data_IF_555351289646
#
_entry.id   IF_555351289646
#
_cell.length_a   1.000
_cell.length_b   1.000
_cell.length_c   1.000
_cell.angle_alpha   90.00
_cell.angle_beta   90.00
_cell.angle_gamma   90.00
#
_symmetry.space_group_name_H-M   'P 1'
#
loop_
_entity.id
_entity.type
_entity.pdbx_description
1 polymer ?
#
# COMPACT_ATOMS: atom_id res chain seq x y z
N UNK A 1 2.15 -5.40 -23.67
CA UNK A 1 2.77 -4.16 -22.24
C UNK A 1 4.29 -4.52 -21.52
N UNK A 2 5.15 -3.83 -21.98
CA UNK A 2 6.55 -4.27 -21.36
C UNK A 2 6.07 -3.89 -20.07
N UNK A 3 6.97 -4.50 -19.20
CA UNK A 3 6.76 -4.45 -17.64
C UNK A 3 6.92 -3.30 -16.98
N UNK A 4 7.75 -2.20 -17.99
CA UNK A 4 8.52 -1.16 -17.37
C UNK A 4 7.45 -0.21 -17.05
N UNK A 5 6.07 -0.12 -18.15
CA UNK A 5 5.08 0.89 -18.52
C UNK A 5 3.82 0.83 -17.21
N UNK A 6 4.27 -0.14 -16.46
CA UNK A 6 3.11 -0.02 -15.09
C UNK A 6 3.33 0.90 -14.69
N UNK A 7 1.84 1.43 -14.04
CA UNK A 7 1.70 2.36 -12.61
C UNK A 7 2.50 2.83 -11.75
N UNK A 8 3.11 3.40 -11.31
CA UNK A 8 3.49 2.70 -10.08
C UNK A 8 3.12 4.05 -8.67
N UNK A 9 2.96 3.48 -7.39
CA UNK A 9 2.72 4.44 -6.31
C UNK A 9 3.68 4.42 -5.38
N UNK A 10 3.28 5.06 -4.24
CA UNK A 10 4.40 5.14 -2.96
C UNK A 10 3.88 4.77 -1.41
N UNK A 11 4.15 3.90 -0.94
CA UNK A 11 3.69 3.05 0.00
C UNK A 11 3.71 3.84 0.98
N UNK A 12 2.70 4.14 1.51
CA UNK A 12 2.37 5.34 2.59
C UNK A 12 3.06 4.72 4.15
N UNK A 13 3.40 3.83 4.51
CA UNK A 13 4.06 3.24 5.44
C UNK A 13 5.49 2.90 5.79
N UNK A 14 6.08 2.61 4.54
CA UNK A 14 7.29 2.01 4.17
C UNK A 14 8.22 3.03 3.10
N UNK A 15 7.37 4.08 2.85
CA UNK A 15 7.84 4.95 1.90
C UNK A 15 8.66 4.52 0.34
N UNK A 16 8.66 3.25 0.02
CA UNK A 16 9.28 2.44 -0.90
C UNK A 16 7.93 2.63 -2.18
N UNK A 17 8.58 3.00 -3.48
CA UNK A 17 7.81 2.72 -4.68
C UNK A 17 7.19 1.60 -4.85
N UNK A 18 6.21 1.18 -5.73
CA UNK A 18 5.87 -0.04 -6.18
C UNK A 18 4.79 -0.17 -6.75
N UNK A 19 4.61 -1.21 -8.05
CA UNK A 19 4.29 -1.38 -9.31
C UNK A 19 3.01 -1.78 -9.24
N UNK A 20 2.35 -1.76 -10.13
CA UNK A 20 0.69 -2.25 -10.22
C UNK A 20 0.93 -3.68 -10.38
N UNK A 21 -0.03 -4.38 -9.70
CA UNK A 21 -0.16 -6.21 -9.80
C UNK A 21 -1.79 -6.45 -10.53
N UNK A 22 -1.33 -7.86 -10.48
CA UNK A 22 -2.90 -8.52 -11.04
C UNK A 22 -3.82 -8.36 -10.15
N UNK A 23 -3.67 -8.38 -8.83
CA UNK A 23 -4.04 -9.01 -7.72
C UNK A 23 -5.18 -7.43 -7.67
N UNK A 24 -4.48 -6.04 -8.32
CA UNK A 24 -5.27 -4.95 -7.76
C UNK A 24 -5.76 -4.19 -9.05
N UNK A 25 -6.01 -4.61 -10.11
CA UNK A 25 -7.52 -4.45 -11.30
C UNK A 25 -7.87 -4.13 -11.04
N UNK A 26 -8.97 -4.05 -10.09
CA UNK A 26 -10.70 -3.56 -9.51
C UNK A 26 -10.24 -2.74 -9.08
N UNK A 27 -9.54 -2.70 -8.11
CA UNK A 27 -9.46 -1.71 -6.83
C UNK A 27 -7.59 -0.67 -6.92
N UNK A 28 -7.02 -0.78 -7.78
CA UNK A 28 -5.85 0.01 -7.93
C UNK A 28 -5.87 1.64 -7.25
N UNK A 29 -6.91 2.15 -7.79
CA UNK A 29 -7.02 3.48 -7.03
C UNK A 29 -6.85 3.93 -5.72
N UNK A 30 -7.57 2.75 -4.90
CA UNK A 30 -7.69 2.89 -3.39
C UNK A 30 -6.58 2.19 -3.36
N UNK A 31 -5.85 1.55 -3.65
CA UNK A 31 -4.41 0.53 -3.16
C UNK A 31 -3.26 1.53 -2.62
N UNK A 32 -2.96 2.11 -1.40
CA UNK A 32 -1.94 2.50 -0.75
C UNK A 32 -1.11 2.08 -0.26
N UNK A 33 -0.66 0.99 0.30
CA UNK A 33 0.06 0.05 0.79
C UNK A 33 0.54 -1.25 -0.45
N UNK A 34 2.17 -1.75 -0.62
CA UNK A 34 2.73 -2.30 -1.18
C UNK A 34 2.35 -3.95 -0.78
N UNK A 35 2.12 -3.87 0.14
CA UNK A 35 2.08 -5.30 0.95
C UNK A 35 1.21 -5.01 1.67
N UNK A 36 0.56 -6.82 2.64
CA UNK A 36 0.07 -7.19 3.64
C UNK A 36 0.61 -6.80 4.85
N UNK A 37 1.96 -6.76 5.00
CA UNK A 37 2.79 -6.64 6.21
C UNK A 37 2.28 -4.86 6.28
N UNK A 38 2.63 -4.11 5.00
CA UNK A 38 2.25 -3.03 5.49
C UNK A 38 1.23 -2.09 5.66
N UNK A 39 -0.26 -3.06 5.24
CA UNK A 39 -1.55 -3.08 5.34
C UNK A 39 -1.67 -3.48 7.20
N UNK A 40 -1.35 -4.61 7.47
CA UNK A 40 -1.35 -4.77 8.94
C UNK A 40 -0.66 -3.60 9.55
N UNK A 41 0.48 -3.45 9.57
CA UNK A 41 1.39 -2.62 9.89
C UNK A 41 0.62 -0.98 10.24
N UNK A 42 -0.12 -0.53 9.01
CA UNK A 42 -1.00 0.50 9.26
C UNK A 42 -2.27 0.84 10.30
N UNK A 43 -2.87 -0.74 10.17
CA UNK A 43 -3.68 -0.94 11.47
C UNK A 43 -3.39 -0.68 12.34
N UNK A 44 -1.92 -1.21 13.02
CA UNK A 44 -1.36 -1.44 14.77
C UNK A 44 -1.01 -0.46 14.72
N UNK A 45 -0.68 0.93 13.89
CA UNK A 45 -0.15 2.06 14.16
C UNK A 45 -1.83 3.03 14.76
N UNK A 46 -3.13 2.95 13.67
CA UNK A 46 -4.06 3.53 14.34
C UNK A 46 -4.67 2.72 15.93
N UNK A 47 -4.49 2.03 15.67
CA UNK A 47 -4.69 1.51 17.21
C UNK A 47 -4.33 1.61 18.08
N UNK A 48 -2.56 1.91 18.17
CA UNK A 48 -1.75 2.58 19.33
C UNK A 48 -2.35 4.29 19.70
N UNK A 49 -2.55 4.97 18.53
CA UNK A 49 -2.88 6.54 18.43
C UNK A 49 -4.56 6.66 18.98
N UNK A 50 -5.22 5.72 18.86
CA UNK A 50 -6.66 5.44 19.87
C UNK A 50 -6.52 5.03 20.71
N UNK A 51 -5.59 4.54 21.47
CA UNK A 51 -5.41 3.82 22.69
C UNK A 51 -4.69 4.99 23.65
N UNK A 52 -3.86 5.75 22.93
CA UNK A 52 -3.27 6.90 24.14
C UNK A 52 -3.76 8.36 24.41
N UNK A 53 -4.91 8.43 24.09
CA UNK A 53 -6.23 9.73 24.10
C UNK A 53 -6.68 9.45 25.22
#
# INVERSE_FOLDING_TARGET
MKKSELPEKICIVCNRPFKWRKKWKLNWKQVKYCSKKCSNLAKKLKVNIENDI
#
